data_IF_169559920416
#
_entry.id   IF_169559920416
#
_cell.length_a   1.000
_cell.length_b   1.000
_cell.length_c   1.000
_cell.angle_alpha   90.00
_cell.angle_beta   90.00
_cell.angle_gamma   90.00
#
_symmetry.space_group_name_H-M   'P 1'
#
loop_
_entity.id
_entity.type
_entity.pdbx_description
1 polymer ?
#
# COMPACT_ATOMS: atom_id res chain seq x y z
N UNK A 1 -13.62 -20.10 -5.72
CA UNK A 1 -12.84 -19.08 -5.80
C UNK A 1 -11.61 -19.93 -5.31
N UNK A 2 -10.36 -19.23 -6.04
CA UNK A 2 -9.05 -19.86 -5.56
C UNK A 2 -8.62 -18.40 -5.67
N UNK A 3 -7.72 -18.73 -4.46
CA UNK A 3 -6.88 -17.38 -4.31
C UNK A 3 -5.06 -18.42 -4.47
N UNK A 4 -4.12 -17.34 -4.86
CA UNK A 4 -2.92 -17.70 -5.44
C UNK A 4 -1.87 -16.55 -5.62
N UNK A 5 -0.59 -16.73 -5.23
CA UNK A 5 0.33 -15.94 -5.83
C UNK A 5 0.31 -15.20 -7.14
N UNK A 6 1.02 -14.19 -7.59
CA UNK A 6 0.96 -13.28 -9.16
C UNK A 6 1.35 -14.54 -9.99
N UNK A 7 2.71 -15.20 -9.41
CA UNK A 7 2.81 -16.31 -10.33
C UNK A 7 2.00 -17.04 -10.98
N UNK A 8 1.32 -17.42 -10.23
CA UNK A 8 0.19 -18.68 -11.01
C UNK A 8 -0.61 -18.35 -12.24
N UNK A 9 -0.60 -16.85 -12.09
CA UNK A 9 -0.95 -16.44 -13.55
C UNK A 9 -0.15 -16.89 -14.91
N UNK A 10 1.15 -17.20 -14.83
CA UNK A 10 2.19 -17.59 -15.78
C UNK A 10 2.62 -19.21 -15.57
N UNK A 11 1.22 -19.62 -14.93
CA UNK A 11 1.61 -21.33 -14.68
C UNK A 11 0.99 -21.83 -15.41
N UNK A 12 1.46 -23.08 -15.79
CA UNK A 12 0.56 -24.42 -16.42
C UNK A 12 -1.05 -24.64 -16.01
N UNK A 13 -0.62 -24.48 -14.22
CA UNK A 13 -1.97 -24.83 -13.23
C UNK A 13 -3.16 -24.20 -14.08
N UNK A 14 -2.94 -22.78 -14.67
CA UNK A 14 -4.12 -21.82 -14.68
C UNK A 14 -4.88 -22.35 -15.71
N UNK A 15 -4.29 -23.12 -16.80
CA UNK A 15 -4.73 -23.64 -18.34
C UNK A 15 -5.72 -24.95 -17.38
N UNK A 16 -5.64 -25.62 -16.95
CA UNK A 16 -6.00 -26.86 -16.44
C UNK A 16 -7.12 -26.51 -15.53
N UNK A 17 -7.29 -25.21 -14.90
CA UNK A 17 -8.76 -24.56 -14.56
C UNK A 17 -9.68 -24.43 -15.32
N UNK A 18 -10.62 -24.82 -15.62
CA UNK A 18 -12.08 -24.79 -16.59
C UNK A 18 -12.51 -23.28 -16.88
N UNK A 19 -13.42 -22.91 -17.43
CA UNK A 19 -13.97 -21.44 -17.83
C UNK A 19 -13.96 -20.87 -16.26
N UNK A 20 -13.17 -19.65 -16.60
CA UNK A 20 -12.81 -18.78 -14.88
C UNK A 20 -12.88 -17.44 -15.35
N UNK A 21 -12.67 -16.31 -14.32
CA UNK A 21 -12.28 -14.97 -14.57
C UNK A 21 -11.29 -14.41 -13.17
N UNK A 22 -10.44 -13.89 -14.26
CA UNK A 22 -9.42 -13.41 -13.24
C UNK A 22 -9.21 -12.23 -12.70
N UNK A 23 -8.93 -11.98 -11.14
CA UNK A 23 -9.39 -10.67 -10.48
C UNK A 23 -7.48 -10.45 -10.23
N UNK A 24 -6.99 -9.41 -9.82
CA UNK A 24 -5.68 -9.02 -9.12
C UNK A 24 -6.33 -8.20 -8.33
N UNK A 25 -5.90 -8.62 -6.49
CA UNK A 25 -5.91 -8.32 -5.76
C UNK A 25 -4.53 -6.82 -5.22
N UNK A 26 -4.33 -5.56 -5.55
CA UNK A 26 -2.94 -4.97 -4.99
C UNK A 26 -2.97 -3.43 -4.72
N UNK A 27 -2.90 -2.90 -4.05
CA UNK A 27 -2.37 -2.01 -3.49
C UNK A 27 -2.18 -0.89 -5.17
N UNK A 28 -1.32 -1.75 -5.79
CA UNK A 28 -1.16 -0.68 -7.27
C UNK A 28 -2.34 -0.86 -8.05
N UNK A 29 -3.28 -1.76 -8.41
CA UNK A 29 -4.47 -1.69 -8.81
C UNK A 29 -5.48 -0.06 -9.63
N UNK A 30 -5.50 0.85 -8.63
CA UNK A 30 -5.54 1.89 -8.55
C UNK A 30 -4.96 2.36 -10.11
N UNK A 31 -3.77 2.25 -10.41
CA UNK A 31 -2.45 2.45 -11.22
C UNK A 31 -2.82 1.26 -12.68
N UNK A 32 -2.29 0.27 -12.10
CA UNK A 32 -2.41 -0.70 -13.24
C UNK A 32 -3.36 -1.49 -13.32
N UNK A 33 -4.67 -1.35 -13.29
CA UNK A 33 -5.87 -1.91 -13.43
C UNK A 33 -6.29 -1.80 -15.10
N UNK A 34 -5.98 -0.97 -15.14
CA UNK A 34 -6.07 -0.41 -16.58
C UNK A 34 -5.07 -1.72 -17.63
N UNK A 35 -3.84 -2.04 -16.97
CA UNK A 35 -3.08 -2.71 -18.23
C UNK A 35 -2.85 -3.99 -18.23
N UNK A 36 -3.82 -4.60 -17.79
CA UNK A 36 -3.21 -5.86 -17.69
C UNK A 36 -4.09 -7.05 -18.28
N UNK A 37 -5.26 -6.46 -18.46
CA UNK A 37 -6.06 -7.76 -19.38
C UNK A 37 -7.00 -8.25 -18.38
N UNK A 38 -7.20 -8.32 -17.02
CA UNK A 38 -7.79 -8.81 -16.28
C UNK A 38 -9.18 -8.40 -15.90
N UNK A 39 -10.24 -9.65 -15.71
CA UNK A 39 -11.52 -9.33 -15.64
C UNK A 39 -12.06 -8.49 -14.59
N UNK A 40 -10.95 -8.29 -13.56
CA UNK A 40 -11.29 -7.42 -12.39
C UNK A 40 -10.21 -7.23 -11.54
N UNK A 41 -10.02 -5.88 -10.97
CA UNK A 41 -9.00 -5.45 -10.85
C UNK A 41 -9.33 -4.83 -9.16
N UNK A 42 -8.70 -5.25 -8.08
CA UNK A 42 -9.34 -4.73 -6.76
C UNK A 42 -7.98 -4.17 -5.88
N UNK A 43 -8.56 -2.54 -5.32
CA UNK A 43 -7.44 -2.10 -4.88
C UNK A 43 -7.23 -2.88 -3.28
N UNK A 44 -6.06 -3.20 -2.90
CA UNK A 44 -6.18 -3.94 -1.81
C UNK A 44 -4.42 -4.08 -1.19
N UNK A 45 -4.45 -3.43 -0.20
CA UNK A 45 -2.68 -3.23 0.59
C UNK A 45 -3.29 -3.63 2.06
N UNK A 46 -1.74 -3.61 2.69
CA UNK A 46 -2.39 -3.61 4.17
C UNK A 46 -1.53 -2.36 4.88
N UNK A 47 -0.83 -1.50 4.12
CA UNK A 47 -0.57 0.19 4.18
C UNK A 47 -2.24 1.09 5.08
N UNK A 48 -1.59 1.30 5.73
CA UNK A 48 -2.47 2.51 5.78
C UNK A 48 -2.77 3.93 4.78
N UNK A 49 -3.85 4.53 4.36
CA UNK A 49 -3.82 5.12 3.54
C UNK A 49 -3.71 6.81 4.22
N UNK A 50 -3.94 7.71 3.64
CA UNK A 50 -3.68 9.09 4.43
C UNK A 50 -4.50 9.74 5.32
N UNK A 51 -6.06 9.26 5.53
CA UNK A 51 -6.89 9.78 6.39
C UNK A 51 -6.32 8.90 7.65
N UNK A 52 -6.05 7.26 7.31
CA UNK A 52 -5.83 6.22 8.26
C UNK A 52 -4.44 6.93 8.91
N UNK A 53 -3.58 6.93 8.21
CA UNK A 53 -2.59 7.27 8.80
C UNK A 53 -2.26 8.71 9.55
N UNK A 54 -3.25 9.84 9.49
CA UNK A 54 -3.12 10.83 10.54
C UNK A 54 -4.41 9.93 11.29
N UNK A 55 -5.25 10.05 11.13
CA UNK A 55 -6.44 8.72 12.54
C UNK A 55 -5.52 8.22 13.49
N UNK A 56 -4.62 7.43 12.85
CA UNK A 56 -3.52 6.60 13.88
C UNK A 56 -2.88 7.36 14.35
N UNK A 57 -1.65 8.71 14.25
CA UNK A 57 -0.99 9.34 14.94
C UNK A 57 -1.72 10.01 16.16
N UNK A 58 -3.07 10.56 15.62
CA UNK A 58 -3.77 11.45 16.58
C UNK A 58 -4.32 10.10 17.50
N UNK A 59 -4.88 9.16 17.34
CA UNK A 59 -5.24 8.41 17.92
C UNK A 59 -3.49 7.58 19.40
N UNK A 60 -2.35 8.16 19.12
CA UNK A 60 -1.70 7.64 19.72
C UNK A 60 -1.51 8.73 20.60
N UNK A 61 -1.64 10.08 19.97
CA UNK A 61 -1.18 11.36 21.43
C UNK A 61 0.03 11.80 20.92
N UNK A 62 0.80 11.27 19.81
CA UNK A 62 2.51 11.10 19.68
C UNK A 62 2.24 12.86 19.64
N UNK A 63 3.59 13.67 19.86
CA UNK A 63 4.22 14.57 19.86
C UNK A 63 5.39 14.94 19.14
N UNK A 64 5.83 13.72 18.64
CA UNK A 64 6.85 13.58 17.75
C UNK A 64 6.55 12.83 16.95
N UNK A 65 6.89 12.97 15.80
CA UNK A 65 6.74 11.89 14.57
C UNK A 65 7.49 11.58 13.79
N UNK A 66 8.38 10.51 13.20
CA UNK A 66 9.36 10.14 12.43
C UNK A 66 8.69 9.84 10.94
N UNK A 67 8.74 10.44 9.60
CA UNK A 67 8.48 8.88 8.84
C UNK A 67 9.39 8.24 8.05
N UNK A 68 9.01 7.34 8.05
CA UNK A 68 10.06 6.26 7.02
C UNK A 68 9.18 5.47 6.10
N UNK A 69 9.75 5.35 4.71
CA UNK A 69 10.08 4.87 3.51
C UNK A 69 8.51 5.91 2.68
N UNK A 70 8.46 5.63 1.41
CA UNK A 70 7.56 6.19 0.54
C UNK A 70 7.99 7.61 0.79
N UNK A 71 7.17 8.68 0.25
CA UNK A 71 6.60 9.46 0.43
C UNK A 71 6.99 10.69 1.84
N UNK A 72 8.06 10.23 1.97
CA UNK A 72 8.79 10.45 3.78
C UNK A 72 8.74 11.97 3.41
N UNK A 73 9.43 13.18 2.70
CA UNK A 73 9.44 14.29 2.93
C UNK A 73 7.81 15.27 2.59
N UNK A 74 7.18 15.13 1.77
CA UNK A 74 5.21 15.81 1.61
C UNK A 74 5.30 15.32 2.71
N UNK A 75 4.96 14.07 3.63
CA UNK A 75 4.15 14.22 5.05
C UNK A 75 4.88 14.53 5.88
N UNK A 76 6.15 14.59 6.27
CA UNK A 76 6.83 15.22 6.97
C UNK A 76 6.00 17.00 7.02
N UNK A 77 6.07 17.44 5.59
CA UNK A 77 5.97 19.09 5.67
C UNK A 77 4.55 18.87 6.28
N UNK A 78 3.73 17.75 5.58
CA UNK A 78 1.78 18.05 6.39
C UNK A 78 2.20 17.92 7.71
N UNK A 79 3.05 17.16 8.30
CA UNK A 79 2.84 17.03 10.07
C UNK A 79 3.19 18.09 10.73
N UNK A 80 4.26 18.75 10.24
CA UNK A 80 5.14 20.27 10.50
C UNK A 80 3.89 21.23 10.20
N UNK A 81 3.11 20.96 9.22
CA UNK A 81 1.81 22.19 9.10
C UNK A 81 0.93 21.70 10.14
N UNK A 82 0.72 20.82 10.58
CA UNK A 82 -0.63 20.04 11.67
C UNK A 82 0.26 20.38 13.34
N UNK A 83 1.14 20.69 13.11
CA UNK A 83 1.80 21.25 14.56
C UNK A 83 2.87 20.65 15.09
N UNK A 84 3.42 18.94 14.87
CA UNK A 84 4.05 18.18 14.68
C UNK A 84 5.30 18.42 14.50
N UNK A 85 6.11 17.62 16.05
CA UNK A 85 7.63 17.92 15.55
C UNK A 85 8.03 16.86 14.44
N UNK A 86 8.32 17.28 13.60
CA UNK A 86 8.05 15.56 12.12
C UNK A 86 9.62 15.72 11.81
N UNK A 87 10.36 14.06 11.40
CA UNK A 87 11.42 14.32 11.31
C UNK A 87 11.74 12.71 10.46
N UNK A 88 12.53 12.60 9.09
CA UNK A 88 12.42 11.82 8.57
C UNK A 88 13.88 10.56 9.09
N UNK A 89 13.22 9.34 9.62
CA UNK A 89 14.56 8.12 10.09
C UNK A 89 15.26 8.00 8.94
N UNK A 90 16.80 8.79 9.61
CA UNK A 90 17.75 8.36 8.77
C UNK A 90 18.77 6.89 8.82
N UNK A 91 19.75 6.93 8.23
CA UNK A 91 20.39 5.30 8.10
C UNK A 91 20.50 5.11 9.53
N UNK A 92 20.72 5.40 10.68
CA UNK A 92 21.45 5.63 11.60
C UNK A 92 20.38 5.53 13.12
N UNK A 93 19.08 5.79 12.98
CA UNK A 93 17.73 6.01 13.34
C UNK A 93 16.70 4.41 13.42
N UNK A 94 17.14 3.59 12.47
CA UNK A 94 16.44 2.28 12.76
C UNK A 94 16.61 0.92 13.75
N UNK A 95 17.51 1.46 14.39
CA UNK A 95 18.59 0.41 15.55
C UNK A 95 17.50 0.44 16.56
#
# INVERSE_FOLDING_TARGET
LIIAPPNVLNSELLGTIGPMSVGFASGWMTLAARRRGLDAAFTLSDHADWPGLNAAIAATGAQQVFATHGYTRPFRAWLESQGFQAGIVGPGMQE
#
